data_IF_970407799412
#
_entry.id   IF_970407799412
#
_cell.length_a   1.000
_cell.length_b   1.000
_cell.length_c   1.000
_cell.angle_alpha   90.00
_cell.angle_beta   90.00
_cell.angle_gamma   90.00
#
_symmetry.space_group_name_H-M   'P 1'
#
loop_
_entity.id
_entity.type
_entity.pdbx_description
1 polymer ?
#
# COMPACT_ATOMS: atom_id res chain seq x y z
N UNK A 1 6.83 21.48 8.70
CA UNK A 1 6.30 20.82 7.30
C UNK A 1 5.55 19.71 8.49
N UNK A 2 4.33 19.82 8.51
CA UNK A 2 3.32 18.90 9.28
C UNK A 2 3.31 17.93 8.28
N UNK A 3 4.11 16.59 8.50
CA UNK A 3 3.52 15.53 8.03
C UNK A 3 2.13 14.83 7.94
N UNK A 4 1.37 15.43 7.49
CA UNK A 4 0.16 14.87 7.37
C UNK A 4 0.04 12.94 7.47
N UNK A 5 -0.87 12.61 8.51
CA UNK A 5 -0.67 11.42 8.98
C UNK A 5 -1.25 10.63 7.60
N UNK A 6 -0.80 9.50 7.13
CA UNK A 6 -1.64 9.02 6.00
C UNK A 6 -2.90 8.39 6.54
N UNK A 7 -4.18 9.02 5.58
CA UNK A 7 -5.73 8.81 5.72
C UNK A 7 -5.89 7.53 4.82
N UNK A 8 -6.18 6.52 6.02
CA UNK A 8 -6.38 5.27 5.18
C UNK A 8 -8.45 4.96 4.76
N UNK A 9 -8.68 6.60 4.75
CA UNK A 9 -9.98 5.90 4.58
C UNK A 9 -10.15 6.66 2.81
N UNK A 10 -9.27 7.00 1.86
CA UNK A 10 -8.84 7.42 0.72
C UNK A 10 -8.35 7.00 -0.09
N UNK A 11 -8.53 5.93 -0.91
CA UNK A 11 -7.75 4.75 -1.84
C UNK A 11 -7.78 5.54 -3.29
N UNK A 12 -6.78 5.48 -3.54
CA UNK A 12 -6.10 5.27 -4.96
C UNK A 12 -5.39 4.44 -5.87
N UNK A 13 -5.37 4.28 -6.92
CA UNK A 13 -4.40 3.30 -7.38
C UNK A 13 -2.82 4.35 -7.93
N UNK A 14 -1.70 3.79 -7.81
CA UNK A 14 -0.80 4.00 -7.94
C UNK A 14 -0.08 3.73 -9.76
N UNK A 15 0.11 4.31 -10.70
CA UNK A 15 0.40 3.96 -11.50
C UNK A 15 1.67 5.29 -11.85
N UNK A 16 3.23 4.76 -12.10
CA UNK A 16 4.50 5.58 -12.13
C UNK A 16 4.43 6.54 -11.21
N UNK A 17 4.27 6.67 -10.24
CA UNK A 17 4.43 7.53 -9.38
C UNK A 17 3.07 8.73 -8.99
N UNK A 18 2.14 8.67 -9.64
CA UNK A 18 1.29 9.45 -10.06
C UNK A 18 -0.45 8.20 -9.64
N UNK A 19 -1.03 9.50 -8.56
CA UNK A 19 -2.25 8.99 -8.24
C UNK A 19 -3.12 8.59 -9.62
N UNK A 20 -4.17 7.77 -9.72
CA UNK A 20 -4.76 7.40 -11.10
C UNK A 20 -6.03 6.57 -10.19
N UNK A 21 -7.67 7.43 -10.91
CA UNK A 21 -8.68 6.40 -10.47
C UNK A 21 -9.38 6.32 -12.27
N UNK A 22 -9.71 5.34 -11.90
CA UNK A 22 -10.55 5.09 -13.45
C UNK A 22 -12.16 5.30 -13.57
N UNK A 23 -12.76 5.69 -12.11
CA UNK A 23 -13.99 5.80 -11.79
C UNK A 23 -14.81 4.88 -11.48
N UNK A 24 -14.50 3.82 -11.17
CA UNK A 24 -15.11 2.93 -11.09
C UNK A 24 -14.67 2.07 -10.02
N UNK A 25 -15.43 2.09 -8.95
CA UNK A 25 -15.23 1.52 -7.41
C UNK A 25 -15.37 0.17 -7.10
N UNK A 26 -14.95 -0.57 -5.86
CA UNK A 26 -15.49 -1.78 -5.68
C UNK A 26 -15.05 -1.06 -4.11
N UNK A 27 -15.82 -1.75 -2.78
CA UNK A 27 -15.93 -1.50 -1.76
C UNK A 27 -15.19 -2.94 -0.77
N UNK A 28 -14.65 -2.86 0.52
CA UNK A 28 -13.84 -3.52 1.26
C UNK A 28 -15.44 -3.86 1.85
N UNK A 29 -15.40 -4.80 3.05
CA UNK A 29 -16.58 -5.16 4.08
C UNK A 29 -15.90 -5.85 5.24
N UNK A 30 -15.74 -5.44 6.20
CA UNK A 30 -15.90 -5.64 7.35
C UNK A 30 -16.65 -7.07 7.67
N UNK A 31 -15.60 -8.43 7.70
CA UNK A 31 -16.22 -9.32 8.31
C UNK A 31 -16.88 -9.79 9.54
N UNK A 32 -16.91 -9.04 10.92
CA UNK A 32 -17.25 -8.94 11.93
C UNK A 32 -18.84 -8.74 11.61
N UNK A 33 -19.19 -7.31 10.87
CA UNK A 33 -20.27 -6.18 10.94
C UNK A 33 -21.45 -7.00 9.66
N UNK A 34 -20.35 -7.16 8.55
CA UNK A 34 -21.04 -7.26 7.20
C UNK A 34 -21.41 -5.58 6.92
N UNK A 35 -20.84 -4.54 7.33
CA UNK A 35 -21.17 -3.46 6.81
C UNK A 35 -19.86 -3.05 5.83
N UNK A 36 -20.26 -2.37 5.06
CA UNK A 36 -18.96 -1.57 4.01
C UNK A 36 -18.04 -0.77 4.45
N UNK A 37 -16.84 -0.70 4.29
CA UNK A 37 -16.00 -0.17 5.07
C UNK A 37 -15.44 1.33 3.62
N UNK A 38 -14.84 1.14 3.55
CA UNK A 38 -14.50 2.65 2.01
C UNK A 38 -14.71 1.95 0.70
N UNK A 39 -14.41 2.67 -0.14
CA UNK A 39 -14.34 2.40 -1.55
C UNK A 39 -13.09 2.36 -2.40
N UNK A 40 -12.58 1.46 -3.41
CA UNK A 40 -11.42 1.38 -3.56
C UNK A 40 -11.47 1.25 -4.89
N UNK A 41 -10.58 2.10 -5.97
CA UNK A 41 -10.95 2.19 -7.34
C UNK A 41 -10.62 0.72 -8.23
N UNK A 42 -11.27 0.19 -9.01
CA UNK A 42 -11.18 -0.46 -9.81
C UNK A 42 -9.81 -0.14 -10.76
N UNK A 43 -8.83 -1.11 -11.46
CA UNK A 43 -8.24 -0.53 -12.14
C UNK A 43 -9.20 -0.96 -13.12
N UNK A 44 -9.26 -0.31 -14.55
CA UNK A 44 -9.35 -0.56 -15.92
C UNK A 44 -8.24 -1.32 -16.56
N UNK A 45 -8.54 -2.26 -17.91
CA UNK A 45 -7.38 -3.04 -18.18
C UNK A 45 -6.34 -2.02 -19.19
N UNK A 46 -6.58 -0.55 -18.98
CA UNK A 46 -5.19 0.33 -19.60
C UNK A 46 -4.19 0.72 -18.97
N UNK A 47 -5.32 0.59 -17.23
CA UNK A 47 -4.33 0.96 -15.94
C UNK A 47 -3.33 -0.22 -15.86
N UNK A 48 -3.70 -1.56 -16.23
CA UNK A 48 -2.98 -2.61 -15.94
C UNK A 48 -1.62 -2.38 -17.24
N UNK A 49 -1.99 -2.06 -18.66
CA UNK A 49 -1.43 -2.09 -19.64
C UNK A 49 -0.04 -0.35 -18.74
N UNK A 50 -0.80 0.06 -18.82
CA UNK A 50 0.03 1.43 -18.03
C UNK A 50 0.84 1.12 -17.45
N UNK A 51 0.51 0.33 -16.03
CA UNK A 51 1.17 0.04 -14.89
C UNK A 51 2.65 -0.88 -15.59
N UNK A 52 2.12 -1.84 -16.22
CA UNK A 52 3.05 -2.86 -16.44
C UNK A 52 4.24 -2.07 -17.62
N UNK A 53 3.95 -1.38 -18.23
CA UNK A 53 4.00 -0.74 -19.51
C UNK A 53 5.74 0.78 -18.34
N UNK A 54 5.47 0.73 -17.31
CA UNK A 54 6.06 1.90 -16.31
C UNK A 54 6.86 0.95 -15.64
N UNK A 55 6.47 -0.29 -15.12
CA UNK A 55 7.52 -1.80 -14.53
C UNK A 55 8.83 -1.59 -15.39
N UNK A 56 8.24 -2.02 -16.69
CA UNK A 56 9.29 -2.15 -17.89
C UNK A 56 10.38 -1.10 -17.99
N UNK A 57 9.77 0.13 -18.16
CA UNK A 57 10.39 1.21 -18.77
C UNK A 57 11.87 1.39 -17.29
N UNK A 58 11.32 1.01 -15.51
CA UNK A 58 11.75 1.14 -14.69
C UNK A 58 12.90 0.35 -14.46
N UNK A 59 12.55 -0.91 -15.03
CA UNK A 59 13.73 -2.21 -14.56
C UNK A 59 15.02 -2.05 -15.65
N UNK A 60 14.82 -1.40 -17.18
CA UNK A 60 15.79 -1.06 -17.46
C UNK A 60 17.04 -0.19 -16.44
N UNK A 61 16.38 0.97 -15.51
CA UNK A 61 17.48 1.13 -14.71
C UNK A 61 17.67 0.09 -13.44
N UNK A 62 16.30 -0.36 -12.71
CA UNK A 62 16.66 -0.58 -11.34
C UNK A 62 17.39 -2.18 -11.75
N UNK A 63 17.44 -3.00 -12.81
CA UNK A 63 18.29 -4.17 -13.00
C UNK A 63 19.69 -3.53 -12.65
N UNK A 64 20.47 -2.14 -13.19
CA UNK A 64 21.77 -2.17 -13.33
C UNK A 64 21.71 -1.80 -12.15
N UNK A 65 20.89 -1.32 -10.81
CA UNK A 65 21.46 -0.35 -9.48
C UNK A 65 22.18 -1.37 -8.59
N UNK A 66 23.31 -0.67 -7.95
CA UNK A 66 24.18 -1.74 -6.87
C UNK A 66 23.27 -1.86 -5.95
N UNK A 67 23.31 -3.53 -5.38
CA UNK A 67 23.31 -4.04 -4.57
C UNK A 67 22.70 -3.17 -3.12
N UNK A 68 24.04 -2.60 -2.74
CA UNK A 68 23.85 -1.48 -1.57
C UNK A 68 22.70 -0.04 -1.90
N UNK A 69 22.61 0.30 -3.12
CA UNK A 69 21.74 1.24 -3.33
C UNK A 69 20.41 0.65 -3.19
N UNK A 70 20.16 -0.39 -3.34
CA UNK A 70 18.68 -1.23 -3.59
C UNK A 70 18.61 -1.67 -1.97
N UNK A 71 19.44 -2.24 -1.50
CA UNK A 71 19.18 -2.30 0.18
C UNK A 71 18.92 -1.06 0.97
N UNK A 72 19.58 0.17 0.73
CA UNK A 72 19.34 1.29 1.11
C UNK A 72 17.78 1.56 0.95
N UNK A 73 17.42 1.71 -0.13
CA UNK A 73 16.15 2.06 -0.67
C UNK A 73 15.35 1.43 -0.02
N UNK A 74 15.05 -0.05 0.49
CA UNK A 74 14.84 -1.33 0.64
C UNK A 74 14.22 -0.76 2.62
N UNK A 75 15.38 -0.60 2.92
CA UNK A 75 15.78 0.16 4.46
C UNK A 75 15.02 1.42 4.72
N UNK A 76 14.14 2.53 3.83
CA UNK A 76 13.54 3.55 4.14
C UNK A 76 12.02 3.43 3.83
N UNK A 77 12.17 2.43 2.60
CA UNK A 77 10.49 1.80 2.96
C UNK A 77 9.76 1.05 4.17
N UNK A 78 11.06 0.30 4.59
CA UNK A 78 10.76 -0.45 6.02
C UNK A 78 10.53 0.85 7.25
N UNK A 79 11.67 2.12 7.17
CA UNK A 79 10.87 2.53 7.74
C UNK A 79 10.03 3.77 7.84
N UNK A 80 9.43 3.60 6.71
CA UNK A 80 8.20 4.52 6.44
C UNK A 80 6.81 3.62 6.83
N UNK A 81 7.49 2.25 6.54
CA UNK A 81 6.00 1.38 7.30
C UNK A 81 5.85 1.16 8.59
N UNK A 82 7.00 1.29 9.11
CA UNK A 82 7.36 1.27 11.09
C UNK A 82 6.26 2.30 10.99
N UNK A 83 6.49 3.92 10.77
CA UNK A 83 6.00 4.79 11.06
C UNK A 83 4.31 4.87 11.16
N UNK A 84 3.51 4.25 10.54
CA UNK A 84 2.62 3.65 10.26
C UNK A 84 1.57 2.58 10.26
N UNK A 85 2.65 1.70 11.44
CA UNK A 85 2.48 0.29 11.05
C UNK A 85 1.18 0.09 12.11
N UNK A 86 0.74 1.29 13.48
CA UNK A 86 -0.17 1.12 14.46
C UNK A 86 -1.75 0.92 13.54
N UNK A 87 -1.55 2.22 12.52
CA UNK A 87 -2.57 2.51 11.88
C UNK A 87 -2.77 1.30 10.51
N UNK A 88 -1.70 0.90 10.10
CA UNK A 88 -1.76 -0.27 9.04
C UNK A 88 -2.62 -1.62 9.78
N UNK A 89 -2.17 -2.00 11.38
CA UNK A 89 -2.65 -3.13 11.83
C UNK A 89 -4.45 -2.78 11.80
N UNK A 90 -4.62 -1.56 12.78
CA UNK A 90 -6.44 -0.97 12.97
C UNK A 90 -6.85 -1.64 11.35
N UNK A 91 -6.65 -1.04 10.17
CA UNK A 91 -6.68 -1.58 9.10
C UNK A 91 -7.00 -2.83 8.61
N UNK A 92 -5.96 -3.56 8.74
CA UNK A 92 -6.05 -5.05 8.96
C UNK A 92 -6.88 -5.70 9.31
N UNK A 93 -7.15 -5.42 10.14
CA UNK A 93 -8.37 -6.12 11.33
C UNK A 93 -9.42 -5.77 10.59
N UNK A 94 -10.08 -4.84 10.47
CA UNK A 94 -11.02 -4.48 9.97
C UNK A 94 -11.17 -4.83 8.46
N UNK A 95 -10.52 -5.11 8.05
CA UNK A 95 -10.85 -5.70 6.41
C UNK A 95 -10.92 -7.30 6.96
N UNK A 96 -9.73 -7.72 7.47
CA UNK A 96 -9.22 -9.14 7.46
C UNK A 96 -10.43 -9.91 8.48
N UNK A 97 -10.66 -9.43 9.49
CA UNK A 97 -11.48 -9.39 10.91
C UNK A 97 -10.72 -10.42 12.07
N UNK A 98 -9.70 -10.67 11.78
CA UNK A 98 -8.40 -10.93 12.59
C UNK A 98 -8.03 -10.62 13.71
N UNK A 99 -8.10 -11.14 15.29
CA UNK A 99 -7.82 -10.47 16.32
C UNK A 99 -5.97 -10.01 16.46
N UNK A 100 -5.73 -8.79 17.08
CA UNK A 100 -4.51 -8.27 17.33
C UNK A 100 -3.76 -9.40 17.98
N UNK A 101 -2.50 -10.04 17.38
CA UNK A 101 -2.02 -11.11 18.42
C UNK A 101 -0.66 -9.93 19.08
N UNK A 102 -0.82 -9.25 20.23
CA UNK A 102 -0.03 -7.99 20.65
C UNK A 102 1.23 -8.42 20.68
N UNK A 103 1.88 -9.80 21.20
CA UNK A 103 2.86 -10.56 20.95
C UNK A 103 3.73 -10.27 19.71
N UNK A 104 2.73 -10.87 18.81
CA UNK A 104 4.01 -10.91 17.42
C UNK A 104 4.62 -9.89 17.02
N UNK A 105 4.28 -8.32 17.18
CA UNK A 105 4.54 -7.27 17.01
C UNK A 105 5.93 -6.62 17.77
N UNK A 106 6.05 -7.46 18.40
CA UNK A 106 7.06 -6.64 20.07
C UNK A 106 8.20 -7.58 20.22
N UNK A 107 8.72 -8.19 19.39
CA UNK A 107 9.54 -9.00 19.38
C UNK A 107 10.55 -9.57 18.10
N UNK A 108 11.22 -8.38 17.61
CA UNK A 108 12.51 -9.10 16.42
C UNK A 108 12.73 -7.45 16.18
N UNK A 109 13.37 -6.74 16.95
CA UNK A 109 15.28 -6.11 16.18
C UNK A 109 16.03 -5.94 17.77
#
# INVERSE_FOLDING_TARGET
>A
MDSEKPSFEVFSNTIDGKSHNSGKTSHAVDPSTGKSLWDVPCASPQDLDDAVAAAQNSFETWSTTPWKQRQGLLTEVRQALEKVAEEMVALIMREGGKPVCTPCFNKSI
#
